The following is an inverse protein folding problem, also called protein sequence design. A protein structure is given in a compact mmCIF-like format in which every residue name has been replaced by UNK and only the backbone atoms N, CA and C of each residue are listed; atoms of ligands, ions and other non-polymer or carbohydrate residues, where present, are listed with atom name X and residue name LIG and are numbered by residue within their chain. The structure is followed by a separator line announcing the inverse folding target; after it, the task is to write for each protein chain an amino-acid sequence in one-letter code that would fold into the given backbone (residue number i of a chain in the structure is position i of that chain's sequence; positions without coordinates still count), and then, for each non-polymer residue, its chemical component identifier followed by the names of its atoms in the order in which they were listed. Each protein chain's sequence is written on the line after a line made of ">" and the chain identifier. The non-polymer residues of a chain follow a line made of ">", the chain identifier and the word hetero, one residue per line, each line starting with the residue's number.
data_IF_113199997558
#
_entry.id   IF_113199997558
#
_cell.length_a   1.000
_cell.length_b   1.000
_cell.length_c   1.000
_cell.angle_alpha   90.00
_cell.angle_beta   90.00
_cell.angle_gamma   90.00
#
_symmetry.space_group_name_H-M   'P 1'
#
loop_
_entity.id
_entity.type
_entity.pdbx_description
1 polymer ?
#
# COMPACT_ATOMS: atom_id res chain seq x y z
N UNK A 1 -8.11 -36.03 0.61
CA UNK A 1 -8.93 -34.45 1.12
C UNK A 1 -8.42 -34.92 2.72
N UNK A 2 -8.35 -33.84 3.68
CA UNK A 2 -8.18 -33.82 4.52
C UNK A 2 -6.30 -33.48 5.17
N UNK A 3 -5.41 -33.51 4.98
CA UNK A 3 -3.85 -33.35 4.60
C UNK A 3 -4.00 -31.43 4.34
N UNK A 4 -2.90 -31.31 5.26
CA UNK A 4 -2.28 -29.74 4.90
C UNK A 4 -1.21 -29.45 4.29
N UNK A 5 -1.47 -28.57 2.96
CA UNK A 5 -0.81 -27.92 2.27
C UNK A 5 0.29 -27.01 2.84
N UNK A 6 1.43 -27.61 2.94
CA UNK A 6 2.63 -26.49 3.07
C UNK A 6 3.20 -25.86 1.33
N UNK A 7 3.22 -24.34 1.17
CA UNK A 7 4.05 -23.92 0.67
C UNK A 7 4.93 -23.47 0.85
N UNK A 8 6.14 -23.09 1.66
CA UNK A 8 6.82 -22.64 2.14
C UNK A 8 7.64 -20.89 1.39
N UNK A 9 7.25 -20.91 -0.11
CA UNK A 9 7.48 -19.57 -0.91
C UNK A 9 6.63 -19.94 -1.64
N UNK A 10 5.36 -19.41 -1.43
CA UNK A 10 4.19 -19.04 -2.02
C UNK A 10 4.35 -18.33 -2.98
N UNK A 11 4.80 -17.63 -2.78
CA UNK A 11 5.35 -15.76 -4.03
C UNK A 11 3.90 -15.74 -4.64
N UNK A 12 3.75 -16.09 -6.05
CA UNK A 12 2.92 -15.94 -6.72
C UNK A 12 1.28 -16.46 -6.38
N UNK A 13 1.64 -17.48 -5.21
CA UNK A 13 0.14 -17.63 -5.07
C UNK A 13 -0.40 -18.62 -5.55
N UNK A 14 0.57 -19.40 -6.41
CA UNK A 14 -0.82 -20.33 -7.18
C UNK A 14 -1.14 -22.10 -6.19
N UNK A 15 -0.14 -22.22 -5.65
CA UNK A 15 -0.29 -23.26 -4.73
C UNK A 15 -1.64 -23.05 -3.58
N UNK A 16 -1.65 -21.98 -2.77
CA UNK A 16 -2.21 -21.33 -2.22
C UNK A 16 -3.74 -21.04 -2.88
N UNK A 17 -3.78 -20.56 -3.67
CA UNK A 17 -5.26 -20.35 -4.53
C UNK A 17 -5.98 -21.74 -5.22
N UNK A 18 -5.15 -22.47 -5.20
CA UNK A 18 -5.73 -24.04 -5.93
C UNK A 18 -5.92 -24.87 -4.79
N UNK A 19 -5.32 -24.80 -3.26
CA UNK A 19 -5.69 -25.42 -2.35
C UNK A 19 -7.00 -25.15 -1.83
N UNK A 20 -7.08 -23.77 -1.68
CA UNK A 20 -8.51 -23.26 -1.41
C UNK A 20 -9.26 -23.34 -2.63
N UNK A 21 -9.04 -23.52 -3.57
CA UNK A 21 -10.15 -23.84 -4.79
C UNK A 21 -10.26 -25.63 -4.44
N UNK A 22 -9.96 -26.25 -3.75
CA UNK A 22 -10.14 -27.57 -3.31
C UNK A 22 -10.29 -27.83 -1.86
N UNK A 23 -10.80 -27.14 -1.78
CA UNK A 23 -11.29 -27.18 -0.20
C UNK A 23 -10.32 -27.66 1.11
N UNK A 24 -8.92 -26.92 1.18
CA UNK A 24 -7.88 -27.97 1.51
C UNK A 24 -7.14 -26.93 2.47
N UNK A 25 -6.86 -27.67 3.52
CA UNK A 25 -6.22 -26.70 4.46
C UNK A 25 -4.68 -26.57 3.62
N UNK A 26 -4.63 -25.53 4.23
CA UNK A 26 -3.12 -25.06 3.07
C UNK A 26 -2.57 -23.92 4.51
N UNK A 27 -0.91 -23.73 4.23
CA UNK A 27 0.20 -22.40 4.87
C UNK A 27 0.64 -22.09 3.89
N UNK A 28 0.80 -20.66 3.71
CA UNK A 28 1.94 -19.88 2.69
C UNK A 28 2.62 -19.38 3.36
N UNK A 29 4.03 -19.63 2.72
CA UNK A 29 4.95 -18.73 3.45
C UNK A 29 5.66 -17.66 2.20
N UNK A 30 5.89 -16.36 2.53
CA UNK A 30 7.19 -15.75 1.85
C UNK A 30 7.53 -14.71 2.45
N UNK A 31 8.89 -14.03 2.14
CA UNK A 31 9.41 -13.36 3.25
C UNK A 31 9.11 -11.74 2.42
N UNK A 32 8.32 -11.32 1.08
CA UNK A 32 8.41 -10.20 0.84
C UNK A 32 6.86 -9.78 1.18
N UNK A 33 6.68 -8.78 1.82
CA UNK A 33 4.84 -7.88 1.72
C UNK A 33 4.00 -8.00 0.53
N UNK A 34 4.83 -8.18 -0.61
CA UNK A 34 4.70 -7.78 -2.06
C UNK A 34 4.16 -9.35 -2.79
N UNK A 35 4.82 -9.76 -2.44
CA UNK A 35 4.00 -11.60 -1.97
C UNK A 35 2.79 -11.93 -1.93
N UNK A 36 3.01 -11.86 -0.64
CA UNK A 36 1.88 -11.78 0.62
C UNK A 36 0.68 -10.83 -0.26
N UNK A 37 0.91 -10.17 -0.24
CA UNK A 37 -0.49 -9.16 -0.91
C UNK A 37 -1.18 -9.41 -2.66
N UNK A 38 -0.04 -10.07 -2.70
CA UNK A 38 -0.56 -10.65 -3.80
C UNK A 38 -1.23 -11.70 -4.40
N UNK A 39 -1.24 -12.55 -3.06
CA UNK A 39 -1.87 -13.79 -2.50
C UNK A 39 -2.98 -13.76 -2.11
N UNK A 40 -3.14 -12.71 -0.92
CA UNK A 40 -4.64 -12.01 -0.32
C UNK A 40 -5.66 -11.36 -1.84
N UNK A 41 -4.65 -10.59 -2.55
CA UNK A 41 -5.50 -10.22 -3.83
C UNK A 41 -6.46 -11.19 -4.56
N UNK A 42 -5.38 -12.04 -5.10
CA UNK A 42 -5.55 -13.35 -6.03
C UNK A 42 -6.37 -13.77 -5.47
N UNK A 43 -6.93 -14.46 -3.69
CA UNK A 43 -7.90 -15.21 -3.66
C UNK A 43 -8.72 -14.02 -3.10
N UNK A 44 -9.04 -12.94 -2.49
CA UNK A 44 -9.87 -12.06 -2.99
C UNK A 44 -10.65 -11.82 -4.18
N UNK A 45 -9.96 -11.77 -5.79
CA UNK A 45 -10.54 -11.51 -6.51
C UNK A 45 -11.41 -13.10 -7.38
N UNK A 46 -10.77 -14.14 -6.82
CA UNK A 46 -11.37 -15.33 -7.49
C UNK A 46 -12.33 -16.16 -5.96
N UNK A 47 -12.43 -15.87 -4.90
CA UNK A 47 -13.35 -16.43 -3.71
C UNK A 47 -13.95 -15.42 -3.27
N UNK A 48 -13.94 -13.67 -3.47
CA UNK A 48 -14.74 -12.94 -3.06
C UNK A 48 -14.07 -12.04 -1.53
N UNK A 49 -14.52 -11.31 -0.91
CA UNK A 49 -13.84 -11.04 0.43
C UNK A 49 -13.88 -11.74 1.57
N UNK A 50 -15.04 -12.12 1.89
CA UNK A 50 -15.11 -13.31 2.84
C UNK A 50 -14.00 -14.35 2.95
N UNK A 51 -13.16 -14.65 1.79
CA UNK A 51 -12.39 -15.72 1.67
C UNK A 51 -10.76 -14.99 2.97
N UNK A 52 -11.18 -13.85 3.06
CA UNK A 52 -10.10 -12.63 3.89
C UNK A 52 -10.38 -13.51 5.39
N UNK A 53 -11.48 -13.25 5.95
CA UNK A 53 -12.00 -13.08 6.90
C UNK A 53 -11.44 -14.49 7.46
N UNK A 54 -10.69 -15.71 7.07
CA UNK A 54 -10.58 -17.19 7.39
C UNK A 54 -9.16 -17.47 7.08
N UNK A 55 -8.31 -16.71 6.52
CA UNK A 55 -7.16 -16.25 6.82
C UNK A 55 -6.36 -15.94 8.10
N UNK A 56 -5.79 -16.74 8.43
CA UNK A 56 -4.74 -16.35 9.77
C UNK A 56 -3.35 -15.40 9.31
N UNK A 57 -3.11 -14.46 8.92
CA UNK A 57 -1.95 -13.39 8.50
C UNK A 57 -1.05 -13.30 9.81
N UNK A 58 0.13 -14.18 9.63
CA UNK A 58 1.02 -13.98 10.55
C UNK A 58 2.19 -13.24 10.06
N UNK A 59 3.00 -12.27 10.72
CA UNK A 59 4.00 -11.60 10.18
C UNK A 59 3.78 -10.20 9.81
N UNK A 60 3.07 -9.79 9.75
CA UNK A 60 2.29 -8.48 9.25
C UNK A 60 1.52 -7.31 10.36
N UNK A 61 2.01 -6.14 10.02
CA UNK A 61 1.37 -5.51 11.08
C UNK A 61 0.15 -5.10 11.06
N UNK A 62 -0.78 -5.23 12.38
CA UNK A 62 -2.10 -5.27 13.04
C UNK A 62 -2.62 -4.24 13.26
N UNK A 63 -1.42 -3.82 14.21
CA UNK A 63 -1.42 -2.60 15.21
C UNK A 63 -0.17 -1.55 15.29
N UNK A 64 -0.25 -0.65 16.14
CA UNK A 64 0.83 0.82 15.94
C UNK A 64 2.11 -0.12 17.00
N UNK A 65 1.96 -1.10 17.10
CA UNK A 65 3.09 -1.44 17.83
C UNK A 65 4.07 -2.01 17.00
N UNK A 66 3.35 -3.00 16.24
CA UNK A 66 3.56 -3.69 14.94
C UNK A 66 4.01 -3.02 13.92
N UNK A 67 3.15 -2.06 13.52
CA UNK A 67 4.11 -1.25 12.58
C UNK A 67 5.13 -0.58 12.88
N UNK A 68 4.77 0.31 14.21
CA UNK A 68 6.54 0.41 15.30
C UNK A 68 7.93 -0.43 14.66
N UNK A 69 7.62 -1.84 15.03
CA UNK A 69 8.23 -2.32 15.20
C UNK A 69 9.32 -2.91 13.78
N UNK A 70 8.46 -2.83 12.49
CA UNK A 70 8.73 -3.03 11.43
C UNK A 70 9.36 -1.94 11.05
N UNK A 71 8.88 -0.35 10.96
CA UNK A 71 9.92 0.39 11.07
C UNK A 71 11.17 0.76 11.31
N UNK A 72 11.40 -0.14 12.87
CA UNK A 72 12.33 0.30 13.26
C UNK A 72 13.15 -1.47 13.08
N UNK A 73 12.89 -2.23 12.11
CA UNK A 73 13.42 -3.83 12.07
C UNK A 73 14.94 -3.38 11.67
N UNK A 74 15.99 -4.13 12.77
CA UNK A 74 17.26 -3.73 13.04
C UNK A 74 18.43 -4.46 10.89
N UNK A 75 17.79 -5.08 10.79
CA UNK A 75 18.06 -5.95 9.65
C UNK A 75 17.46 -4.62 7.99
N UNK A 76 16.81 -4.01 8.30
CA UNK A 76 16.42 -3.20 7.70
C UNK A 76 16.46 -1.86 7.95
N UNK A 77 17.45 -0.91 7.91
CA UNK A 77 17.93 -0.11 8.11
C UNK A 77 17.39 1.45 7.48
N UNK A 78 17.09 1.05 6.10
CA UNK A 78 16.39 1.71 5.12
C UNK A 78 15.09 1.69 5.20
N UNK A 79 14.18 1.04 6.32
CA UNK A 79 12.88 1.05 6.04
C UNK A 79 12.26 0.99 5.32
N UNK A 80 12.43 0.16 4.03
CA UNK A 80 11.82 -0.21 2.54
C UNK A 80 10.98 -0.71 3.10
N UNK A 81 11.09 -2.04 3.74
CA UNK A 81 10.18 -3.13 4.29
C UNK A 81 8.35 -2.36 5.14
N UNK A 82 9.03 -1.64 5.46
CA UNK A 82 7.76 -0.74 6.08
C UNK A 82 7.12 0.39 5.07
N UNK A 83 7.79 1.05 4.47
CA UNK A 83 7.38 1.37 2.90
C UNK A 83 6.61 0.82 1.76
N UNK A 84 6.75 -0.24 1.78
CA UNK A 84 6.23 -1.40 0.90
C UNK A 84 5.00 -1.75 1.55
N UNK A 85 5.12 -1.89 2.81
CA UNK A 85 4.18 -2.46 3.58
C UNK A 85 2.71 -1.47 3.85
N UNK A 86 3.33 -0.09 4.24
CA UNK A 86 1.99 1.17 3.93
C UNK A 86 1.80 1.10 2.84
N UNK A 87 2.21 1.22 1.71
CA UNK A 87 1.65 1.56 0.33
C UNK A 87 0.84 0.28 -0.20
N UNK A 88 1.19 -0.69 0.41
CA UNK A 88 0.33 -2.11 -0.15
C UNK A 88 -1.15 -2.12 0.55
N UNK A 89 -0.73 -1.97 2.00
CA UNK A 89 -2.17 -1.79 2.93
C UNK A 89 -2.57 -1.05 2.65
N UNK A 90 -2.02 0.23 2.57
CA UNK A 90 -3.18 1.65 2.31
C UNK A 90 -4.08 1.52 1.22
N UNK A 91 -3.27 1.04 0.26
CA UNK A 91 -3.73 1.37 -1.58
C UNK A 91 -4.48 -0.11 -1.74
N UNK A 92 -5.43 -1.17 -0.45
CA UNK A 92 -5.62 -2.34 -0.24
C UNK A 92 -5.35 -2.82 -2.55
N UNK A 93 -3.85 -3.13 -2.12
CA UNK A 93 -3.36 -3.41 -3.23
C UNK A 93 -3.45 -2.89 -4.98
N UNK A 94 -3.90 -1.68 -4.55
CA UNK A 94 -4.27 -1.26 -6.18
C UNK A 94 -2.68 -0.13 -6.53
N UNK A 95 -1.63 0.31 -5.82
CA UNK A 95 -0.78 0.87 -5.94
C UNK A 95 0.44 0.34 -6.34
N UNK A 96 1.68 0.10 -7.14
CA UNK A 96 2.40 -0.43 -7.46
C UNK A 96 3.47 0.16 -6.67
N UNK A 97 4.16 -0.55 -5.71
CA UNK A 97 5.37 -0.29 -5.29
C UNK A 97 6.62 0.79 -6.49
N UNK A 98 6.79 2.08 -6.17
CA UNK A 98 8.46 1.99 -7.38
C UNK A 98 9.60 1.49 -6.79
N UNK A 99 10.30 0.85 -7.39
CA UNK A 99 11.27 0.11 -7.45
C UNK A 99 12.71 0.80 -7.54
N UNK A 100 12.45 2.22 -8.55
CA UNK A 100 13.69 2.31 -9.17
C UNK A 100 14.72 3.68 -8.06
N UNK A 101 15.71 3.18 -7.76
CA UNK A 101 16.34 3.97 -7.25
C UNK A 101 16.94 5.54 -8.50
N UNK A 102 16.25 6.38 -8.35
CA UNK A 102 16.59 7.40 -9.27
C UNK A 102 15.73 8.36 -9.51
N UNK A 103 15.45 9.17 -9.90
CA UNK A 103 14.93 10.70 -10.24
C UNK A 103 13.30 10.69 -9.83
N UNK A 104 12.46 9.66 -9.03
CA UNK A 104 11.13 10.37 -8.60
C UNK A 104 11.47 10.84 -6.67
N UNK A 105 11.93 10.98 -6.62
CA UNK A 105 13.02 12.18 -5.44
C UNK A 105 11.23 11.86 -4.43
N UNK A 106 10.81 11.12 -3.82
CA UNK A 106 10.03 11.18 -2.62
C UNK A 106 8.73 9.98 -3.12
N UNK A 107 8.30 8.96 -4.18
CA UNK A 107 7.36 8.68 -4.52
C UNK A 107 7.68 7.13 -4.19
N UNK A 108 7.02 6.28 -3.15
CA UNK A 108 7.20 5.01 -2.90
C UNK A 108 5.93 4.54 -3.17
N UNK A 109 4.78 4.67 -3.72
CA UNK A 109 3.84 3.99 -4.50
C UNK A 109 3.14 5.09 -5.46
N UNK A 110 2.44 4.26 -6.76
CA UNK A 110 2.11 5.02 -7.59
C UNK A 110 0.42 4.06 -8.27
N UNK A 111 -0.50 4.68 -8.03
CA UNK A 111 -1.73 4.09 -8.80
C UNK A 111 -2.30 5.08 -9.87
N UNK A 112 -2.89 4.01 -10.82
CA UNK A 112 -3.79 4.69 -11.92
C UNK A 112 -5.07 4.63 -11.53
N UNK A 113 -6.58 5.37 -12.09
CA UNK A 113 -7.42 5.11 -12.38
C UNK A 113 -8.06 5.72 -13.08
N UNK A 114 -9.26 5.56 -14.04
CA UNK A 114 -10.13 5.92 -14.55
C UNK A 114 -10.58 7.55 -14.51
N UNK A 115 -10.17 8.43 -15.44
CA UNK A 115 -10.27 9.41 -15.55
C UNK A 115 -11.98 10.10 -16.75
N UNK A 116 -11.95 11.08 -16.38
CA UNK A 116 -13.49 12.01 -17.12
C UNK A 116 -12.54 11.50 -18.95
N UNK A 117 -11.36 11.58 -19.15
CA UNK A 117 -10.66 11.91 -20.57
C UNK A 117 -9.91 10.23 -20.92
N UNK A 118 -9.56 10.15 -21.99
CA UNK A 118 -9.23 8.99 -22.49
C UNK A 118 -7.81 8.53 -21.42
N UNK A 119 -6.88 9.32 -20.74
CA UNK A 119 -5.98 9.06 -20.11
C UNK A 119 -6.17 8.69 -19.10
N UNK A 120 -5.83 7.68 -18.32
CA UNK A 120 -5.84 7.81 -16.65
C UNK A 120 -5.16 8.58 -16.21
N UNK A 121 -5.72 9.33 -14.73
CA UNK A 121 -5.34 9.89 -13.83
C UNK A 121 -4.56 9.05 -12.67
N UNK A 122 -3.39 9.51 -12.67
CA UNK A 122 -2.42 9.32 -11.58
C UNK A 122 -2.72 9.55 -10.36
N UNK A 123 -1.98 8.67 -9.02
CA UNK A 123 -2.13 8.83 -7.75
C UNK A 123 -0.71 8.69 -7.20
N UNK A 124 -0.05 9.35 -5.97
CA UNK A 124 1.17 8.96 -5.53
C UNK A 124 1.37 8.99 -4.52
N UNK A 125 1.97 8.22 -3.88
CA UNK A 125 1.65 8.17 -2.49
C UNK A 125 3.43 8.12 -1.78
N UNK A 126 3.15 8.64 -0.85
CA UNK A 126 5.13 9.07 -0.15
C UNK A 126 4.75 8.59 1.57
N UNK A 127 5.24 7.72 1.59
CA UNK A 127 5.40 7.12 3.21
C UNK A 127 6.44 7.72 4.12
N UNK A 128 6.78 7.73 5.45
CA UNK A 128 7.43 8.39 6.09
C UNK A 128 7.26 7.90 7.58
N UNK A 129 8.60 6.95 8.30
CA UNK A 129 8.46 6.69 9.52
C UNK A 129 9.32 7.33 10.26
N UNK A 130 9.55 8.37 10.24
CA UNK A 130 10.24 9.23 10.94
C UNK A 130 10.07 10.53 11.27
N UNK A 131 10.69 11.92 11.52
CA UNK A 131 10.06 12.55 12.01
C UNK A 131 9.64 13.91 10.86
N UNK A 132 8.29 14.21 10.96
CA UNK A 132 7.44 14.56 10.13
C UNK A 132 6.99 16.07 9.95
N UNK A 133 6.89 17.11 9.01
CA UNK A 133 6.51 18.71 9.29
C UNK A 133 5.79 18.82 8.03
N UNK A 134 5.35 19.76 7.91
CA UNK A 134 4.45 20.67 6.53
C UNK A 134 5.24 20.57 5.19
N UNK A 135 6.89 20.60 5.40
CA UNK A 135 7.63 20.48 4.55
C UNK A 135 8.02 19.46 3.56
N UNK A 136 7.22 18.10 4.20
CA UNK A 136 7.08 17.52 4.11
C UNK A 136 6.05 17.21 2.94
N UNK A 137 5.04 18.05 2.82
CA UNK A 137 3.39 18.13 2.35
C UNK A 137 3.69 18.78 1.19
N UNK A 138 4.40 20.14 1.55
CA UNK A 138 5.20 20.85 0.45
C UNK A 138 5.48 20.27 -0.64
N UNK A 139 6.82 19.20 0.07
CA UNK A 139 7.95 18.22 -1.08
C UNK A 139 6.82 17.56 -1.99
N UNK A 140 5.84 17.04 -1.55
CA UNK A 140 4.80 15.76 -2.34
C UNK A 140 3.65 16.62 -2.86
N UNK A 141 3.77 18.30 -2.69
CA UNK A 141 2.35 18.75 -3.60
C UNK A 141 3.26 19.17 -4.73
N UNK A 142 4.99 19.88 -4.66
CA UNK A 142 5.66 19.84 -6.08
C UNK A 142 6.03 18.40 -6.58
N UNK A 143 6.11 17.24 -5.84
CA UNK A 143 6.26 16.06 -6.32
C UNK A 143 5.16 16.16 -7.41
N UNK A 144 3.48 15.98 -6.93
CA UNK A 144 2.43 15.55 -7.27
C UNK A 144 2.57 16.76 -8.72
N UNK A 145 2.61 17.94 -8.83
CA UNK A 145 2.84 18.92 -10.00
C UNK A 145 4.14 18.30 -11.09
N UNK A 146 5.28 18.14 -10.78
CA UNK A 146 6.08 17.34 -11.48
C UNK A 146 5.64 15.86 -12.53
N UNK A 147 5.13 15.16 -11.47
CA UNK A 147 4.92 13.93 -11.69
C UNK A 147 3.46 14.21 -12.79
N UNK A 148 2.46 15.05 -12.42
CA UNK A 148 1.59 15.44 -13.34
C UNK A 148 0.09 14.27 -12.27
N UNK A 149 0.22 14.11 -11.09
CA UNK A 149 -0.19 13.42 -9.93
C UNK A 149 -1.65 14.11 -9.93
N UNK A 150 -2.75 13.99 -9.77
CA UNK A 150 -4.10 14.75 -9.45
C UNK A 150 -4.09 14.63 -8.04
N UNK A 151 -3.76 13.50 -6.97
CA UNK A 151 -3.96 13.13 -6.19
C UNK A 151 -2.59 12.75 -5.36
N UNK A 152 -1.82 13.72 -3.72
CA UNK A 152 -0.63 12.70 -3.17
C UNK A 152 -1.48 12.66 -1.92
N UNK A 153 -0.98 11.21 -1.61
CA UNK A 153 -1.31 10.14 -0.58
C UNK A 153 0.18 10.11 0.00
N UNK A 154 -0.44 11.34 1.84
CA UNK A 154 1.32 10.99 2.37
C UNK A 154 0.80 10.16 3.88
N UNK A 155 1.43 9.08 3.74
CA UNK A 155 1.59 8.25 5.06
C UNK A 155 2.38 8.06 5.59
N UNK A 156 2.24 8.26 7.44
CA UNK A 156 3.07 8.69 8.62
C UNK A 156 3.08 8.03 9.60
N UNK A 157 4.20 7.36 10.21
CA UNK A 157 3.96 6.72 11.23
C UNK A 157 3.69 7.18 12.70
N UNK A 158 4.02 8.43 12.51
CA UNK A 158 3.60 9.38 13.49
C UNK A 158 2.41 10.38 13.17
N UNK A 159 1.90 10.72 14.41
CA UNK A 159 0.58 11.63 14.12
C UNK A 159 0.83 13.23 13.42
N UNK A 160 0.10 13.33 12.44
CA UNK A 160 0.27 14.48 11.42
C UNK A 160 0.82 15.61 12.29
N UNK A 161 1.36 16.75 12.39
CA UNK A 161 0.93 18.04 13.10
C UNK A 161 -0.19 19.11 12.16
N UNK A 162 -0.11 19.80 13.15
CA UNK A 162 -1.52 20.63 12.57
C UNK A 162 -1.29 21.33 11.63
N UNK A 163 -0.16 21.93 11.38
CA UNK A 163 0.72 22.98 10.25
C UNK A 163 0.77 21.61 8.76
N UNK A 164 0.99 20.11 9.17
CA UNK A 164 0.42 19.52 8.09
C UNK A 164 -0.83 19.44 7.25
N UNK A 165 -1.94 19.11 8.18
CA UNK A 165 -3.15 18.99 7.97
C UNK A 165 -3.63 20.26 7.44
N UNK A 166 -2.86 21.44 7.42
CA UNK A 166 -3.50 23.15 6.99
C UNK A 166 -2.90 23.49 5.91
N UNK A 167 -1.20 22.93 5.44
CA UNK A 167 -0.87 22.50 4.41
C UNK A 167 -1.38 21.78 3.23
N UNK A 168 -1.99 20.48 3.84
CA UNK A 168 -2.90 19.48 2.90
C UNK A 168 -4.24 20.01 2.25
N UNK A 169 -4.73 21.28 3.02
CA UNK A 169 -5.89 21.90 3.18
C UNK A 169 -5.58 22.53 1.60
N UNK A 170 -4.73 23.31 1.62
CA UNK A 170 -4.31 24.27 1.15
C UNK A 170 -3.80 24.25 -0.56
N UNK A 171 -3.36 22.58 -0.74
CA UNK A 171 -3.21 22.19 -2.19
C UNK A 171 -4.72 22.08 -2.49
N UNK A 172 -5.63 22.59 -2.03
CA UNK A 172 -7.06 22.43 -3.03
C UNK A 172 -8.09 20.96 -2.81
N UNK A 173 -8.67 21.18 -3.82
CA UNK A 173 -9.87 20.09 -3.79
C UNK A 173 -10.17 19.25 -4.98
N UNK A 174 -9.77 18.21 -5.31
CA UNK A 174 -9.65 17.30 -6.63
C UNK A 174 -11.34 16.55 -6.48
N UNK A 175 -12.47 17.13 -7.68
CA UNK A 175 -13.29 16.32 -7.74
C UNK A 175 -13.70 15.64 -8.77
N UNK A 176 -14.27 14.28 -9.09
CA UNK A 176 -14.40 13.55 -9.75
C UNK A 176 -15.85 13.23 -10.20
N UNK A 177 -16.39 13.53 -11.29
CA UNK A 177 -17.89 12.84 -11.39
C UNK A 177 -17.86 11.13 -10.97
N UNK A 178 -16.70 10.57 -11.08
CA UNK A 178 -16.75 8.72 -10.83
C UNK A 178 -16.62 9.04 -8.90
N UNK A 179 -17.06 10.30 -8.12
CA UNK A 179 -16.64 10.35 -6.96
C UNK A 179 -17.90 10.42 -6.20
N UNK A 180 -18.48 10.29 -5.47
CA UNK A 180 -19.39 10.24 -4.13
C UNK A 180 -19.38 11.47 -4.02
N UNK A 181 -17.93 11.98 -3.67
CA UNK A 181 -17.65 13.15 -2.37
C UNK A 181 -16.33 14.07 -3.15
N UNK A 182 -15.98 15.20 -3.22
CA UNK A 182 -14.60 15.81 -3.76
C UNK A 182 -13.85 15.43 -2.29
N UNK A 183 -12.21 15.50 -2.47
CA UNK A 183 -11.21 15.10 -1.40
C UNK A 183 -10.37 15.87 -1.65
N UNK A 184 -9.48 16.09 -0.70
CA UNK A 184 -8.45 17.06 -0.57
C UNK A 184 -7.09 16.21 -1.49
N UNK A 185 -6.84 17.34 -2.39
CA UNK A 185 -5.54 17.09 -3.35
C UNK A 185 -4.47 15.93 -2.85
#
# INVERSE_FOLDING_TARGET
>A
EGDVVLDAYCGCGTTVAVSQRLNRQWIGIDITYQSISLILKRLEDSFGKGVLDNIMLNGIPKDMKSAEALANKSDDRTRKEFEKWAVLTYSNNRATINQKKGADKGIDGSAYFRSEKDDPEKIILQVKSGKVSSRDIRDLQGTMTRESAVIGIFITLQKPTKDMIKEAKEAGIYKSQFMSAPVDK
#
